data_IF_980933640385
#
_entry.id   IF_980933640385
#
_cell.length_a   1.000
_cell.length_b   1.000
_cell.length_c   1.000
_cell.angle_alpha   90.00
_cell.angle_beta   90.00
_cell.angle_gamma   90.00
#
_symmetry.space_group_name_H-M   'P 1'
#
loop_
_entity.id
_entity.type
_entity.pdbx_description
1 polymer ?
#
# COMPACT_ATOMS: atom_id res chain seq x y z
N UNK A 1 0.98 -8.72 -1.69
CA UNK A 1 1.99 -7.94 -0.77
C UNK A 1 2.65 -8.82 0.24
N UNK A 2 1.58 -10.02 0.77
CA UNK A 2 2.21 -10.59 1.76
C UNK A 2 3.49 -11.18 1.95
N UNK A 3 3.74 -12.13 0.57
CA UNK A 3 4.89 -12.54 0.01
C UNK A 3 6.57 -11.23 0.61
N UNK A 4 6.36 -10.28 -0.21
CA UNK A 4 7.15 -9.34 0.40
C UNK A 4 7.53 -8.94 1.69
N UNK A 5 6.56 -8.74 2.54
CA UNK A 5 6.49 -8.46 3.87
C UNK A 5 6.80 -9.62 4.94
N UNK A 6 6.58 -10.96 4.21
CA UNK A 6 7.42 -12.24 5.15
C UNK A 6 8.83 -12.32 5.15
N UNK A 7 9.31 -11.54 3.87
CA UNK A 7 11.30 -11.78 3.70
C UNK A 7 11.49 -10.43 4.44
N UNK A 8 10.77 -9.75 5.44
CA UNK A 8 11.31 -9.03 6.24
C UNK A 8 10.96 -9.07 7.71
N UNK A 9 9.74 -9.57 7.88
CA UNK A 9 9.21 -10.20 9.37
C UNK A 9 9.93 -11.29 9.94
N UNK A 10 10.28 -12.60 9.29
CA UNK A 10 10.46 -13.90 9.11
C UNK A 10 11.88 -14.03 9.79
N UNK A 11 12.46 -14.40 10.71
CA UNK A 11 13.87 -14.47 11.25
C UNK A 11 14.36 -15.23 10.14
N UNK A 12 13.99 -16.03 9.27
CA UNK A 12 15.14 -16.88 8.24
C UNK A 12 15.12 -15.82 6.82
N UNK A 13 13.96 -14.66 6.72
CA UNK A 13 13.31 -14.56 5.31
C UNK A 13 12.05 -15.51 4.73
N UNK A 14 12.45 -15.11 3.59
CA UNK A 14 11.07 -15.53 2.79
C UNK A 14 10.91 -15.75 1.16
N UNK A 15 10.33 -16.54 0.56
CA UNK A 15 10.10 -16.74 -0.64
C UNK A 15 9.35 -15.86 -1.64
N UNK A 16 9.36 -14.84 -2.49
CA UNK A 16 8.73 -14.42 -3.18
C UNK A 16 8.29 -15.00 -4.67
N UNK A 17 9.05 -15.93 -4.71
CA UNK A 17 8.35 -16.99 -5.77
C UNK A 17 8.93 -18.16 -5.59
N UNK A 18 8.71 -19.25 -6.35
CA UNK A 18 9.55 -20.57 -6.39
C UNK A 18 10.26 -20.95 -6.26
N UNK A 19 10.97 -20.43 -6.58
CA UNK A 19 12.49 -20.04 -6.62
C UNK A 19 13.35 -18.94 -6.25
N UNK A 20 12.97 -17.80 -5.58
CA UNK A 20 13.40 -17.16 -5.16
C UNK A 20 13.19 -16.77 -3.60
N UNK A 21 13.94 -16.90 -3.04
CA UNK A 21 14.28 -16.56 -1.35
C UNK A 21 14.74 -15.30 -1.11
N UNK A 22 14.53 -14.62 -0.10
CA UNK A 22 14.86 -13.68 -0.03
C UNK A 22 15.43 -13.38 1.26
N UNK A 23 16.65 -13.45 1.97
CA UNK A 23 16.37 -13.73 3.81
C UNK A 23 16.67 -12.14 3.93
N UNK A 24 16.13 -11.93 5.30
CA UNK A 24 15.42 -11.32 6.15
C UNK A 24 16.81 -9.98 5.75
N UNK A 25 17.96 -10.23 5.92
CA UNK A 25 18.90 -9.57 6.46
C UNK A 25 19.57 -8.65 4.92
N UNK A 26 18.69 -9.12 3.59
CA UNK A 26 18.85 -8.48 2.69
C UNK A 26 17.67 -7.01 2.79
N UNK A 27 16.98 -7.03 3.80
CA UNK A 27 16.38 -5.83 4.22
C UNK A 27 17.17 -4.80 5.63
N UNK A 28 17.93 -5.35 6.19
CA UNK A 28 18.67 -4.89 7.18
C UNK A 28 20.43 -4.67 7.04
N UNK A 29 20.88 -5.01 5.69
CA UNK A 29 22.40 -5.16 5.47
C UNK A 29 22.52 -3.54 5.26
N UNK A 30 22.61 -2.65 6.19
CA UNK A 30 23.12 -1.16 5.46
C UNK A 30 24.47 -1.73 5.11
N UNK A 31 24.33 -0.61 3.04
CA UNK A 31 25.22 -0.63 2.67
C UNK A 31 25.04 -0.22 1.38
N UNK A 32 23.82 -0.40 0.67
CA UNK A 32 23.22 -0.15 -0.60
C UNK A 32 23.03 1.07 -0.38
N UNK A 33 22.95 1.75 -1.37
CA UNK A 33 23.03 3.06 -1.35
C UNK A 33 21.39 2.94 -2.25
N UNK A 34 20.35 3.79 -1.40
CA UNK A 34 19.12 2.90 -2.17
C UNK A 34 18.48 4.77 -3.00
N UNK A 35 18.46 5.23 -4.26
CA UNK A 35 17.87 6.00 -4.76
C UNK A 35 16.79 6.97 -3.87
N UNK A 36 16.90 7.79 -4.02
CA UNK A 36 15.33 8.68 -3.32
C UNK A 36 14.75 7.89 -2.16
N UNK A 37 15.65 7.75 -1.12
CA UNK A 37 14.92 6.94 -0.15
C UNK A 37 13.80 8.09 0.67
N UNK A 38 14.30 9.10 0.93
CA UNK A 38 13.91 10.09 1.67
C UNK A 38 12.65 10.42 0.85
N UNK A 39 12.19 10.23 -0.15
CA UNK A 39 11.21 10.43 -0.83
C UNK A 39 10.29 9.03 -0.81
N UNK A 40 10.95 8.06 -1.00
CA UNK A 40 10.15 6.58 -0.92
C UNK A 40 9.49 6.62 0.72
N UNK A 41 10.33 7.09 1.81
CA UNK A 41 9.62 7.04 3.14
C UNK A 41 8.04 7.95 3.17
N UNK A 42 8.24 9.22 2.64
CA UNK A 42 7.13 9.85 2.95
C UNK A 42 6.08 9.19 2.17
N UNK A 43 6.27 8.97 0.92
CA UNK A 43 4.92 8.35 0.43
C UNK A 43 4.57 6.52 1.00
N UNK A 44 5.87 6.15 1.42
CA UNK A 44 5.31 4.75 1.91
C UNK A 44 4.14 5.13 3.48
N UNK A 45 4.92 6.03 4.17
CA UNK A 45 3.99 7.12 5.44
C UNK A 45 2.92 7.48 5.16
N UNK A 46 2.43 8.62 3.64
CA UNK A 46 1.36 8.97 3.07
C UNK A 46 0.01 7.95 3.19
N UNK A 47 0.85 6.69 2.31
CA UNK A 47 -0.18 5.77 1.92
C UNK A 47 -0.47 4.58 3.18
N UNK A 48 0.21 4.43 4.37
CA UNK A 48 -0.19 3.89 5.44
C UNK A 48 -1.11 5.23 5.91
N UNK A 49 -1.14 6.14 6.50
CA UNK A 49 -1.89 7.18 6.50
C UNK A 49 -3.39 7.09 5.93
N UNK A 50 -3.25 6.62 4.81
CA UNK A 50 -4.73 6.97 3.92
C UNK A 50 -4.93 5.64 4.07
N UNK A 51 -4.32 4.12 4.21
CA UNK A 51 -5.16 3.07 4.61
C UNK A 51 -5.62 2.86 5.76
N UNK A 52 -5.12 3.71 6.85
CA UNK A 52 -5.54 3.46 8.27
C UNK A 52 -6.90 4.27 8.51
N UNK A 53 -7.13 5.31 7.78
CA UNK A 53 -8.36 5.82 7.38
C UNK A 53 -9.71 4.91 6.48
N UNK A 54 -8.90 4.36 5.44
CA UNK A 54 -9.94 3.12 4.70
C UNK A 54 -10.01 2.07 5.32
N UNK A 55 -9.14 1.74 6.67
CA UNK A 55 -9.55 0.59 7.41
C UNK A 55 -10.49 0.67 8.95
N UNK A 56 -10.09 2.28 9.16
CA UNK A 56 -11.32 3.23 9.83
C UNK A 56 -12.99 2.88 9.21
N UNK A 57 -12.96 3.16 7.81
CA UNK A 57 -14.46 3.29 7.28
C UNK A 57 -14.76 1.81 7.07
N UNK A 58 -13.67 1.07 6.48
CA UNK A 58 -14.38 -0.14 6.63
C UNK A 58 -14.44 -1.15 7.90
N UNK A 59 -14.06 -0.87 8.97
CA UNK A 59 -14.84 -1.35 10.19
C UNK A 59 -16.18 -0.57 10.58
N UNK A 60 -16.72 0.59 10.08
CA UNK A 60 -18.01 1.09 10.17
C UNK A 60 -18.72 0.79 8.91
N UNK A 61 -18.58 0.28 7.71
CA UNK A 61 -19.08 -0.80 6.38
C UNK A 61 -19.45 -1.82 7.03
N UNK A 62 -18.56 -3.03 7.04
CA UNK A 62 -18.63 -4.24 7.43
C UNK A 62 -18.98 -4.09 9.31
N UNK A 63 -18.72 -3.57 9.80
CA UNK A 63 -19.05 -4.37 11.01
C UNK A 63 -18.10 -4.79 11.64
N UNK A 64 -18.59 -5.63 13.53
CA UNK A 64 -17.33 -6.18 13.86
C UNK A 64 -16.78 -7.15 13.10
N UNK A 65 -17.54 -7.80 13.26
CA UNK A 65 -17.25 -9.58 12.11
C UNK A 65 -16.61 -9.54 11.20
N UNK A 66 -15.88 -8.19 10.71
CA UNK A 66 -14.86 -7.99 9.86
C UNK A 66 -15.42 -8.13 8.27
N UNK A 67 -13.93 -7.79 7.16
CA UNK A 67 -15.11 -7.96 6.22
C UNK A 67 -15.41 -9.09 5.62
N UNK A 68 -15.12 -10.50 5.72
CA UNK A 68 -15.54 -11.42 5.05
C UNK A 68 -16.99 -12.21 5.94
N UNK A 69 -17.16 -12.03 7.27
CA UNK A 69 -18.61 -11.97 7.80
C UNK A 69 -19.70 -11.15 8.34
N UNK A 70 -18.46 -9.59 7.97
CA UNK A 70 -19.69 -8.35 8.70
C UNK A 70 -21.13 -8.36 7.78
N UNK A 71 -21.47 -7.92 8.65
CA UNK A 71 -23.42 -7.53 8.12
C UNK A 71 -23.65 -5.86 8.15
N UNK A 72 -22.17 -4.96 8.69
CA UNK A 72 -22.91 -3.68 9.00
C UNK A 72 -23.17 -3.28 10.53
N UNK A 73 -22.94 -2.13 10.56
CA UNK A 73 -23.10 -1.82 12.15
C UNK A 73 -24.90 -1.15 12.16
N UNK A 74 -25.41 -2.38 12.53
CA UNK A 74 -26.87 -1.97 13.01
C UNK A 74 -27.91 -2.93 13.13
N UNK A 75 -29.12 -2.84 13.43
CA UNK A 75 -30.06 -3.84 13.62
C UNK A 75 -30.61 -4.07 11.86
N UNK A 76 -30.20 -4.35 10.88
CA UNK A 76 -30.44 -4.51 9.77
C UNK A 76 -29.81 -4.36 9.05
N UNK A 77 -29.52 -4.91 7.49
CA UNK A 77 -28.27 -4.91 6.85
C UNK A 77 -28.04 -3.59 6.06
N UNK A 78 -27.10 -3.87 5.69
CA UNK A 78 -25.93 -2.42 5.28
C UNK A 78 -26.85 -1.39 3.73
N UNK A 79 -26.77 -0.70 4.67
CA UNK A 79 -28.14 0.27 3.68
C UNK A 79 -27.12 0.88 2.25
N UNK A 80 -27.50 1.22 0.87
CA UNK A 80 -27.57 2.23 0.32
C UNK A 80 -26.57 3.50 0.74
N UNK A 81 -26.85 4.13 1.97
CA UNK A 81 -25.77 4.97 2.02
C UNK A 81 -24.92 4.34 2.57
N UNK A 82 -24.49 3.44 3.27
CA UNK A 82 -23.48 2.99 3.87
C UNK A 82 -22.49 2.27 2.47
N UNK A 83 -23.21 1.74 1.72
CA UNK A 83 -22.09 1.63 0.71
C UNK A 83 -21.50 2.74 -0.25
N UNK A 84 -22.21 3.92 -0.51
CA UNK A 84 -21.90 5.14 -0.69
C UNK A 84 -20.57 6.02 0.02
N UNK A 85 -21.33 6.00 1.09
CA UNK A 85 -19.74 6.43 2.02
C UNK A 85 -18.73 5.78 1.85
N UNK A 86 -18.75 4.25 1.70
CA UNK A 86 -17.68 3.06 1.58
C UNK A 86 -17.19 4.04 0.47
N UNK A 87 -17.86 3.69 -0.90
CA UNK A 87 -17.31 3.94 -2.48
C UNK A 87 -16.52 5.82 -2.21
N UNK A 88 -16.91 6.33 -1.42
CA UNK A 88 -16.74 7.70 -1.39
C UNK A 88 -15.26 7.35 -0.42
N UNK A 89 -14.88 6.72 0.35
CA UNK A 89 -13.40 6.75 1.24
C UNK A 89 -12.74 5.69 0.31
N UNK A 90 -13.30 5.28 -0.24
CA UNK A 90 -12.28 4.54 -1.67
C UNK A 90 -11.61 5.50 -2.71
N UNK A 91 -12.75 6.48 -2.89
CA UNK A 91 -12.38 7.39 -3.56
C UNK A 91 -11.45 8.67 -3.27
N UNK A 92 -11.21 8.85 -2.15
CA UNK A 92 -10.51 9.63 -1.13
C UNK A 92 -9.13 9.03 -1.27
N UNK A 93 -8.80 7.43 -0.95
CA UNK A 93 -7.62 6.94 -1.11
C UNK A 93 -7.40 6.72 -2.78
N UNK A 94 -8.10 7.22 -3.50
CA UNK A 94 -7.55 6.96 -5.05
C UNK A 94 -7.05 8.14 -5.30
N UNK A 95 -7.08 9.02 -4.75
CA UNK A 95 -7.11 10.62 -5.10
C UNK A 95 -5.52 10.88 -4.10
N UNK A 96 -5.31 10.34 -3.42
CA UNK A 96 -3.94 10.02 -2.60
C UNK A 96 -3.10 9.78 -3.68
N UNK A 97 -3.55 8.26 -3.98
CA UNK A 97 -2.73 7.67 -5.14
C UNK A 97 -2.48 8.32 -5.65
N UNK A 98 -3.44 9.28 -6.77
CA UNK A 98 -3.40 10.23 -7.96
C UNK A 98 -2.16 10.91 -7.88
N UNK A 99 -2.01 11.94 -6.39
CA UNK A 99 -1.23 12.55 -5.89
C UNK A 99 0.37 12.12 -5.57
N UNK A 100 0.51 10.66 -4.97
CA UNK A 100 1.62 10.56 -4.99
C UNK A 100 2.04 10.00 -6.33
N UNK A 101 1.47 9.64 -7.36
CA UNK A 101 1.96 9.68 -9.26
C UNK A 101 2.60 11.34 -9.58
N UNK A 102 1.53 11.48 -9.61
CA UNK A 102 2.01 13.36 -9.93
C UNK A 102 3.09 13.88 -9.11
N UNK A 103 2.98 14.11 -7.47
CA UNK A 103 4.16 14.40 -7.15
C UNK A 103 5.55 13.97 -6.82
N UNK A 104 5.87 12.44 -6.81
CA UNK A 104 6.74 11.46 -7.43
C UNK A 104 6.94 10.54 -8.01
N UNK A 105 6.04 10.64 -9.00
CA UNK A 105 5.94 9.51 -10.09
C UNK A 105 7.26 9.25 -10.70
N UNK A 106 7.76 10.52 -11.12
CA UNK A 106 10.00 10.75 -11.67
C UNK A 106 10.82 9.83 -10.62
N UNK A 107 10.40 10.64 -9.45
CA UNK A 107 11.49 10.23 -7.93
C UNK A 107 11.39 8.28 -7.75
N UNK A 108 9.88 8.12 -8.23
CA UNK A 108 9.97 6.63 -7.66
C UNK A 108 10.13 5.89 -9.01
N UNK A 109 11.07 6.66 -10.01
CA UNK A 109 11.07 5.92 -11.07
C UNK A 109 9.62 5.35 -11.88
N UNK A 110 8.74 5.66 -11.66
CA UNK A 110 7.26 5.74 -12.48
C UNK A 110 6.85 6.43 -13.71
N UNK A 111 6.24 5.92 -14.15
CA UNK A 111 5.63 7.13 -15.32
C UNK A 111 6.09 6.79 -16.84
N UNK A 112 7.30 6.29 -17.16
CA UNK A 112 8.39 5.99 -17.96
C UNK A 112 7.63 5.05 -19.83
N UNK A 113 6.36 4.84 -19.30
CA UNK A 113 5.50 3.99 -20.26
C UNK A 113 3.89 4.27 -20.08
N UNK A 114 3.31 4.83 -19.39
CA UNK A 114 2.21 5.19 -18.98
C UNK A 114 1.63 7.24 -19.40
N UNK A 115 0.77 7.41 -20.03
CA UNK A 115 0.84 8.59 -20.41
C UNK A 115 -0.07 9.63 -19.25
N UNK A 116 0.65 9.92 -18.57
CA UNK A 116 0.48 10.86 -17.49
C UNK A 116 -0.19 12.00 -18.46
N UNK A 117 -1.58 12.51 -18.45
CA UNK A 117 -2.09 13.44 -18.49
C UNK A 117 -1.80 14.53 -17.69
N UNK A 118 -1.13 15.15 -17.66
CA UNK A 118 -1.00 17.22 -16.91
C UNK A 118 -1.74 17.12 -16.44
N UNK A 119 -2.12 17.07 -14.72
CA UNK A 119 -2.56 17.75 -13.82
C UNK A 119 -2.18 18.98 -13.29
N UNK A 120 -1.73 20.04 -14.24
CA UNK A 120 -1.40 21.39 -14.16
C UNK A 120 -1.78 21.36 -12.79
N UNK A 121 -1.29 21.51 -11.22
CA UNK A 121 -1.76 21.94 -10.27
C UNK A 121 -1.00 21.27 -8.47
N UNK A 122 0.06 21.57 -8.75
CA UNK A 122 0.66 21.39 -7.40
C UNK A 122 0.43 22.10 -6.26
N UNK A 123 -1.19 21.92 -5.93
CA UNK A 123 -1.37 22.81 -4.67
C UNK A 123 -2.96 21.93 -4.00
N UNK A 124 -3.47 20.57 -3.90
CA UNK A 124 -4.23 20.24 -4.01
C UNK A 124 -3.82 19.07 -2.90
N UNK A 125 -3.27 19.43 -1.52
CA UNK A 125 -3.18 18.49 -0.67
C UNK A 125 -3.96 19.21 0.51
N UNK A 126 -5.45 18.15 0.50
CA UNK A 126 -6.27 18.87 1.62
C UNK A 126 -5.85 19.08 2.79
N UNK A 127 -6.50 20.32 3.59
CA UNK A 127 -5.66 20.67 4.90
C UNK A 127 -5.51 19.78 5.89
N UNK A 128 -6.21 18.52 5.83
CA UNK A 128 -5.75 16.99 6.93
C UNK A 128 -4.42 16.78 6.42
N UNK A 129 -3.93 16.84 5.22
CA UNK A 129 -2.63 15.75 4.81
C UNK A 129 -1.59 17.08 5.07
N UNK A 130 -1.95 18.30 4.56
CA UNK A 130 -1.14 19.06 4.33
C UNK A 130 -0.36 19.73 5.90
N UNK A 131 -1.02 19.35 7.18
CA UNK A 131 -0.82 19.35 8.33
C UNK A 131 0.09 18.43 9.32
N UNK A 132 -0.31 17.25 8.56
CA UNK A 132 0.60 15.93 9.13
C UNK A 132 1.93 16.38 8.09
N UNK A 133 2.01 17.01 7.32
CA UNK A 133 3.25 17.09 5.75
C UNK A 133 4.06 17.94 6.83
N UNK A 134 3.56 19.15 7.42
CA UNK A 134 3.84 20.26 8.08
C UNK A 134 4.53 19.57 9.62
N UNK A 135 4.29 18.80 10.06
CA UNK A 135 4.56 17.98 11.55
C UNK A 135 6.04 17.31 11.52
N UNK A 136 6.10 16.73 10.15
CA UNK A 136 7.13 15.65 9.55
C UNK A 136 8.29 16.71 8.49
N UNK A 137 8.37 17.21 8.37
CA UNK A 137 9.12 17.94 7.41
C UNK A 137 10.44 18.20 8.61
N UNK A 138 10.12 18.43 9.81
CA UNK A 138 10.94 18.71 10.54
C UNK A 138 11.44 17.49 11.90
N UNK A 139 11.15 16.50 11.75
CA UNK A 139 11.87 15.43 12.51
C UNK A 139 13.39 14.80 11.51
N UNK A 140 14.28 15.16 12.58
CA UNK A 140 15.96 14.99 12.37
C UNK A 140 16.55 13.48 11.98
N UNK A 141 15.16 12.34 12.05
CA UNK A 141 15.72 10.77 11.94
C UNK A 141 15.10 10.29 10.77
N UNK A 142 14.22 10.73 9.72
CA UNK A 142 13.43 10.15 8.96
C UNK A 142 14.57 9.25 7.88
N UNK A 143 15.75 9.29 7.73
CA UNK A 143 16.95 8.72 6.45
C UNK A 143 17.04 7.22 7.18
N UNK A 144 16.80 6.71 8.52
CA UNK A 144 17.57 5.40 8.66
C UNK A 144 16.65 3.98 7.58
N UNK A 145 17.49 3.35 6.79
CA UNK A 145 17.00 2.05 5.83
C UNK A 145 16.05 1.45 7.43
N UNK A 146 16.37 1.27 8.79
CA UNK A 146 15.33 0.89 9.27
C UNK A 146 14.15 1.18 9.36
N UNK A 147 13.69 2.17 9.03
CA UNK A 147 13.00 3.48 8.73
C UNK A 147 11.61 3.01 8.19
N UNK A 148 12.85 3.01 6.79
CA UNK A 148 11.92 2.34 5.30
C UNK A 148 11.00 0.98 5.68
N UNK A 149 12.04 0.01 6.05
CA UNK A 149 11.96 -0.80 5.88
C UNK A 149 10.47 -0.92 6.88
N UNK A 150 10.79 -0.36 8.36
CA UNK A 150 9.08 -0.58 8.94
C UNK A 150 7.99 -0.41 8.62
N UNK A 151 8.60 1.18 7.48
CA UNK A 151 7.16 1.39 7.13
C UNK A 151 6.44 0.45 5.87
N UNK A 152 7.55 0.16 5.02
CA UNK A 152 7.07 -1.02 4.28
C UNK A 152 6.19 -2.30 4.72
N UNK A 153 6.69 -2.77 6.13
CA UNK A 153 6.26 -3.79 6.62
C UNK A 153 4.62 -2.96 7.33
N UNK A 154 4.41 -2.08 7.92
CA UNK A 154 3.55 -1.59 7.62
C UNK A 154 2.45 -1.30 6.67
N UNK A 155 3.01 -0.76 5.63
CA UNK A 155 2.05 -0.68 4.21
C UNK A 155 1.98 -1.75 3.80
N UNK A 156 2.50 -2.92 3.97
CA UNK A 156 2.13 -4.12 3.21
C UNK A 156 1.24 -4.93 4.10
N UNK A 157 1.16 -5.33 5.15
CA UNK A 157 0.13 -5.24 6.40
C UNK A 157 -1.58 -4.47 6.04
N UNK A 158 -1.49 -3.37 6.00
CA UNK A 158 -2.62 -2.43 6.08
C UNK A 158 -3.26 -2.88 4.39
N UNK A 159 -2.18 -2.85 3.48
CA UNK A 159 -2.48 -3.04 2.04
C UNK A 159 -3.54 -4.32 1.78
N UNK A 160 -3.29 -5.40 2.81
CA UNK A 160 -3.97 -6.44 2.87
C UNK A 160 -5.31 -6.07 3.02
N UNK A 161 -5.95 -5.34 3.56
CA UNK A 161 -7.83 -4.87 3.79
C UNK A 161 -8.27 -4.59 2.64
N UNK A 162 -7.30 -4.08 1.45
CA UNK A 162 -8.28 -4.20 -0.08
C UNK A 162 -8.28 -5.63 -0.52
N UNK A 163 -7.57 -6.49 -0.28
CA UNK A 163 -7.03 -7.50 -1.00
C UNK A 163 -8.50 -8.57 -0.47
N UNK A 164 -8.74 -8.32 1.65
CA UNK A 164 -10.05 -8.86 1.57
C UNK A 164 -11.25 -8.10 0.82
N UNK A 165 -11.67 -7.26 0.84
CA UNK A 165 -12.62 -6.07 0.29
C UNK A 165 -12.80 -7.03 -1.33
N UNK A 166 -11.95 -7.24 -1.87
CA UNK A 166 -11.79 -7.52 -3.14
C UNK A 166 -12.21 -8.99 -2.95
N UNK A 167 -11.95 -9.96 -2.57
CA UNK A 167 -12.28 -11.06 -1.99
C UNK A 167 -13.83 -11.07 -1.21
N UNK A 168 -14.24 -10.61 -0.60
CA UNK A 168 -15.51 -10.31 -0.26
C UNK A 168 -17.03 -9.93 -1.31
N UNK A 169 -16.10 -9.26 -2.18
CA UNK A 169 -17.06 -8.91 -3.22
C UNK A 169 -17.48 -9.88 -4.30
N UNK A 170 -16.07 -10.47 -4.86
CA UNK A 170 -16.49 -11.82 -5.76
C UNK A 170 -16.27 -13.20 -4.94
N UNK A 171 -16.09 -13.62 -3.62
CA UNK A 171 -16.57 -14.30 -2.92
C UNK A 171 -17.64 -15.62 -3.45
N UNK A 172 -18.22 -16.98 -3.60
CA UNK A 172 -19.44 -17.49 -4.08
C UNK A 172 -19.26 -18.68 -2.23
N UNK A 173 -20.64 -18.17 -1.22
CA UNK A 173 -21.57 -17.57 -1.63
C UNK A 173 -20.81 -15.87 -1.63
N UNK A 174 -20.70 -14.90 -1.85
CA UNK A 174 -20.47 -13.50 -1.75
C UNK A 174 -20.68 -12.90 -0.54
N UNK A 175 -19.97 -12.07 0.25
CA UNK A 175 -19.86 -11.64 1.89
C UNK A 175 -21.09 -10.72 2.13
N UNK A 176 -21.92 -10.96 3.58
CA UNK A 176 -22.97 -10.51 3.64
C UNK A 176 -23.38 -8.80 3.40
N UNK A 177 -21.98 -8.01 3.56
CA UNK A 177 -22.17 -6.72 3.64
C UNK A 177 -22.09 -6.40 2.20
N UNK A 178 -21.58 -7.32 1.42
CA UNK A 178 -21.81 -7.27 -0.23
C UNK A 178 -23.19 -7.14 -0.94
N UNK A 179 -23.08 -8.79 -0.06
CA UNK A 179 -24.56 -9.13 -0.63
C UNK A 179 -25.59 -8.46 -0.91
N UNK A 180 -25.99 -7.35 0.23
CA UNK A 180 -26.86 -6.57 0.88
C UNK A 180 -26.99 -5.10 -0.27
N UNK A 181 -26.18 -5.29 -0.96
CA UNK A 181 -25.93 -3.94 -1.99
C UNK A 181 -26.51 -3.92 -2.74
N UNK A 182 -27.14 -2.79 -3.73
CA UNK A 182 -27.19 -2.83 -4.96
C UNK A 182 -26.02 -2.86 -5.91
N UNK A 183 -26.37 -3.66 -7.05
CA UNK A 183 -25.31 -4.30 -8.10
C UNK A 183 -24.47 -2.93 -8.87
N UNK A 184 -25.22 -1.84 -8.88
CA UNK A 184 -24.64 -0.67 -9.75
C UNK A 184 -22.76 -0.20 -8.41
N UNK A 185 -23.67 -0.12 -7.21
CA UNK A 185 -22.78 -0.01 -6.03
C UNK A 185 -21.79 -1.03 -6.51
N UNK A 186 -22.33 -2.39 -6.55
CA UNK A 186 -21.05 -3.16 -6.21
C UNK A 186 -19.84 -2.94 -7.67
N UNK A 187 -20.30 -2.72 -8.30
CA UNK A 187 -19.76 -2.39 -10.18
C UNK A 187 -18.72 -1.67 -9.93
N UNK A 188 -18.89 -0.62 -8.93
CA UNK A 188 -18.28 0.95 -8.43
C UNK A 188 -17.47 0.38 -7.92
N UNK A 189 -17.58 0.18 -6.54
CA UNK A 189 -16.77 -0.60 -5.49
C UNK A 189 -15.73 -1.89 -6.35
N UNK A 190 -15.83 -2.77 -7.41
CA UNK A 190 -15.11 -3.48 -7.60
C UNK A 190 -14.11 -2.84 -8.44
N UNK A 191 -14.29 -1.39 -9.85
CA UNK A 191 -13.78 -0.93 -10.21
C UNK A 191 -12.88 -0.24 -9.56
N UNK A 192 -12.94 0.91 -8.36
CA UNK A 192 -12.29 1.46 -7.07
C UNK A 192 -10.93 0.22 -6.87
N UNK A 193 -11.57 -1.27 -5.93
CA UNK A 193 -10.05 -2.37 -5.97
C UNK A 193 -9.48 -2.33 -6.96
N UNK A 194 -9.84 -2.62 -8.02
CA UNK A 194 -9.33 -3.24 -9.25
C UNK A 194 -8.38 -1.66 -9.42
N UNK A 195 -8.66 -0.60 -9.62
CA UNK A 195 -8.00 0.47 -9.54
C UNK A 195 -6.67 1.08 -8.20
N UNK A 196 -7.02 0.67 -7.12
CA UNK A 196 -6.12 0.39 -6.10
C UNK A 196 -5.10 -0.68 -6.51
N UNK A 197 -5.41 -2.04 -6.60
CA UNK A 197 -4.84 -3.26 -6.82
C UNK A 197 -3.63 -2.86 -7.94
N UNK A 198 -4.52 -1.93 -9.19
CA UNK A 198 -3.10 -1.21 -10.34
C UNK A 198 -2.26 -0.43 -9.92
N UNK A 199 -2.40 0.42 -8.97
CA UNK A 199 -1.70 1.41 -8.10
C UNK A 199 -0.71 0.72 -7.79
N UNK A 200 -0.99 -0.16 -6.80
CA UNK A 200 0.18 -1.00 -5.64
C UNK A 200 1.31 -1.98 -6.82
N UNK A 201 0.59 -2.73 -8.08
CA UNK A 201 1.64 -3.01 -8.53
C UNK A 201 2.04 -1.95 -9.76
N UNK A 202 1.56 -0.78 -10.46
CA UNK A 202 2.18 -0.24 -11.27
C UNK A 202 3.70 0.82 -10.45
N UNK A 203 3.16 1.58 -9.02
CA UNK A 203 3.51 2.24 -8.62
C UNK A 203 4.59 1.72 -7.19
N UNK A 204 4.36 1.18 -6.57
CA UNK A 204 4.58 0.58 -5.15
C UNK A 204 5.24 -0.09 -5.29
N UNK A 205 4.58 -1.69 -5.71
CA UNK A 205 5.70 -2.73 -6.52
C UNK A 205 7.08 -2.15 -7.35
N UNK A 206 6.79 -1.11 -8.16
CA UNK A 206 8.00 -0.81 -9.26
C UNK A 206 9.35 -0.32 -8.23
N UNK A 207 8.83 0.31 -7.52
CA UNK A 207 10.31 1.03 -6.67
C UNK A 207 10.96 0.16 -5.50
N UNK A 208 9.58 -0.52 -5.20
CA UNK A 208 10.26 -1.66 -4.02
C UNK A 208 11.25 -3.02 -4.76
N UNK A 209 10.37 -3.34 -5.91
CA UNK A 209 11.40 -4.52 -6.59
C UNK A 209 12.61 -3.79 -6.91
N UNK A 210 12.92 -2.99 -7.22
CA UNK A 210 13.74 -1.89 -7.78
C UNK A 210 14.89 -2.40 -6.64
N UNK A 211 14.66 -2.08 -5.50
CA UNK A 211 15.14 -1.35 -4.22
C UNK A 211 15.94 -2.79 -3.67
N UNK A 212 15.16 -4.04 -3.86
CA UNK A 212 14.83 -5.18 -3.48
C UNK A 212 16.03 -5.98 -4.45
N UNK A 213 15.88 -5.67 -5.81
CA UNK A 213 17.32 -6.12 -6.73
C UNK A 213 18.27 -5.35 -6.18
N UNK A 214 18.52 -4.27 -5.71
CA UNK A 214 20.19 -3.48 -5.19
C UNK A 214 20.50 -3.98 -4.16
N UNK A 215 19.32 -4.09 -3.21
CA UNK A 215 19.62 -4.92 -1.54
C UNK A 215 20.30 -6.19 -2.11
N UNK A 216 19.41 -7.32 -2.95
CA UNK A 216 20.11 -8.17 -3.52
C UNK A 216 21.67 -8.46 -3.82
N UNK A 217 21.71 -7.28 -5.08
CA UNK A 217 23.30 -7.37 -5.30
C UNK A 217 24.31 -7.15 -4.53
N UNK A 218 23.90 -6.30 -3.57
CA UNK A 218 25.36 -5.95 -2.35
C UNK A 218 25.09 -7.06 -1.51
N UNK A 219 24.22 -7.64 -1.29
CA UNK A 219 24.02 -8.97 -0.50
C UNK A 219 25.00 -10.02 -0.91
N UNK A 220 24.95 -10.41 -1.86
CA UNK A 220 25.94 -11.18 -2.44
C UNK A 220 27.32 -10.89 -2.98
N UNK A 221 27.42 -9.99 -3.35
CA UNK A 221 28.62 -9.14 -3.36
C UNK A 221 29.39 -9.14 -2.12
N UNK A 222 28.74 -9.24 -0.96
CA UNK A 222 29.41 -9.67 0.47
C UNK A 222 29.63 -11.06 0.95
N UNK A 223 28.96 -11.77 0.65
CA UNK A 223 28.76 -12.84 0.74
C UNK A 223 30.05 -13.35 -0.10
N UNK A 224 29.88 -12.86 -1.33
CA UNK A 224 31.59 -13.36 -2.01
C UNK A 224 32.38 -13.76 -1.19
N UNK A 225 32.82 -12.27 -0.80
CA UNK A 225 33.55 -11.71 0.26
C UNK A 225 34.18 -12.90 1.30
N UNK A 226 33.10 -12.98 1.70
CA UNK A 226 32.99 -13.86 3.09
C UNK A 226 33.50 -15.67 2.94
N UNK A 227 33.43 -15.84 1.67
CA UNK A 227 33.76 -17.39 1.01
C UNK A 227 34.79 -16.96 0.71
N UNK A 228 35.73 -15.92 0.32
CA UNK A 228 37.26 -15.79 -0.03
C UNK A 228 38.22 -16.17 0.64
N UNK A 229 37.28 -15.42 2.53
CA UNK A 229 38.11 -15.74 3.04
C UNK A 229 38.68 -17.27 4.31
#
# INVERSE_FOLDING_TARGET
MNLLRYTMISKSGGYVTRRLHVPREVWSQGGAKLLNLPEKVRVVEVLCDALMEVQNASVEFCGPMGVANGMGLGVGSVTRKDGELWISKLEEFLVVCDNVVASFGKKLGVGEGFVIKKASGMTSWGGKFARQLDKLTNGKNLDSPMSYVQGLIKLFQLSQLLDEHTMALNSQPMAPAYSALATDLRLTLELKLKRSSEFFASVVLTFIIRDLSALLDKYAKKGEKWLAE
#
